data_IF_325478683931
#
_entry.id   IF_325478683931
#
_cell.length_a   1.000
_cell.length_b   1.000
_cell.length_c   1.000
_cell.angle_alpha   90.00
_cell.angle_beta   90.00
_cell.angle_gamma   90.00
#
_symmetry.space_group_name_H-M   'P 1'
#
loop_
_entity.id
_entity.type
_entity.pdbx_description
1 polymer ?
#
# COMPACT_ATOMS: atom_id res chain seq x y z
N UNK A 1 -10.36 -17.95 -3.97
CA UNK A 1 -11.92 -18.50 -3.45
C UNK A 1 -11.11 -19.19 -1.83
N UNK A 2 -11.43 -18.41 -0.43
CA UNK A 2 -11.23 -19.35 0.73
C UNK A 2 -11.88 -20.78 0.99
N UNK A 3 -10.74 -21.45 1.35
CA UNK A 3 -11.48 -22.58 1.44
C UNK A 3 -12.12 -22.74 2.85
N UNK A 4 -11.59 -22.03 3.78
CA UNK A 4 -12.74 -22.35 5.34
C UNK A 4 -12.32 -20.54 5.76
N UNK A 5 -13.40 -20.42 6.67
CA UNK A 5 -13.30 -19.12 7.21
C UNK A 5 -13.89 -17.39 6.57
N UNK A 6 -14.05 -16.73 6.89
CA UNK A 6 -14.47 -15.40 6.55
C UNK A 6 -13.51 -14.40 6.46
N UNK A 7 -13.69 -13.89 5.66
CA UNK A 7 -12.67 -11.76 5.44
C UNK A 7 -13.52 -10.62 5.75
N UNK A 8 -13.91 -10.17 7.05
CA UNK A 8 -14.70 -9.40 7.59
C UNK A 8 -13.82 -8.18 7.18
N UNK A 9 -14.46 -6.54 7.34
CA UNK A 9 -14.17 -5.20 6.88
C UNK A 9 -15.12 -4.57 7.55
N UNK A 10 -15.54 -4.14 9.11
CA UNK A 10 -15.59 -3.73 9.60
C UNK A 10 -17.03 -4.22 9.75
N UNK A 11 -16.86 -5.52 10.49
CA UNK A 11 -17.62 -6.33 11.03
C UNK A 11 -18.29 -7.30 9.59
N UNK A 12 -18.28 -6.54 8.24
CA UNK A 12 -18.99 -6.85 6.78
C UNK A 12 -17.98 -8.10 6.14
N UNK A 13 -18.40 -9.48 5.91
CA UNK A 13 -18.44 -10.40 4.96
C UNK A 13 -18.10 -9.81 3.93
N UNK A 14 -16.46 -9.90 3.10
CA UNK A 14 -16.37 -9.17 2.15
C UNK A 14 -17.50 -9.94 0.76
N UNK A 15 -17.76 -11.17 1.07
CA UNK A 15 -18.82 -11.56 -0.33
C UNK A 15 -20.09 -10.67 -0.13
N UNK A 16 -20.01 -9.78 0.97
CA UNK A 16 -22.05 -9.43 0.85
C UNK A 16 -21.43 -8.03 0.46
N UNK A 17 -20.07 -7.66 0.31
CA UNK A 17 -19.54 -6.14 -0.34
C UNK A 17 -19.41 -6.23 -1.88
N UNK A 18 -20.19 -5.04 -2.32
CA UNK A 18 -19.95 -4.71 -3.68
C UNK A 18 -18.77 -4.04 -4.45
N UNK A 19 -18.31 -4.70 -5.41
CA UNK A 19 -17.07 -4.09 -6.28
C UNK A 19 -16.58 -3.16 -5.81
N UNK A 20 -17.84 -2.24 -5.61
CA UNK A 20 -17.81 -0.73 -5.86
C UNK A 20 -17.21 -0.18 -4.16
N UNK A 21 -18.66 -1.11 -3.35
CA UNK A 21 -18.09 -0.43 -1.74
C UNK A 21 -16.88 -0.88 -1.26
N UNK A 22 -16.49 -2.52 -2.23
CA UNK A 22 -14.81 -2.68 -1.68
C UNK A 22 -13.80 -1.88 -2.35
N UNK A 23 -14.06 -1.04 -3.20
CA UNK A 23 -13.13 0.07 -3.85
C UNK A 23 -12.82 0.92 -3.02
N UNK A 24 -13.66 1.33 -2.09
CA UNK A 24 -13.95 2.43 -0.90
C UNK A 24 -13.40 2.35 0.41
N UNK A 25 -13.17 1.14 0.29
CA UNK A 25 -12.67 0.69 1.80
C UNK A 25 -11.21 0.31 1.32
N UNK A 26 -10.73 -0.59 0.74
CA UNK A 26 -9.39 -0.96 0.53
C UNK A 26 -8.97 -0.52 -0.84
N UNK A 27 -7.30 -0.07 -1.03
CA UNK A 27 -6.74 0.58 -1.72
C UNK A 27 -6.12 -0.93 -1.88
N UNK A 28 -5.24 -1.34 -2.81
CA UNK A 28 -4.35 -2.26 -3.51
C UNK A 28 -3.21 -2.02 -4.09
N UNK A 29 -1.60 -1.87 -3.83
CA UNK A 29 -0.66 -1.61 -4.61
C UNK A 29 -0.12 -3.11 -4.74
N UNK A 30 0.28 -3.27 -6.01
CA UNK A 30 0.92 -4.71 -6.46
C UNK A 30 2.13 -4.85 -6.72
N UNK A 31 2.86 -5.66 -6.58
CA UNK A 31 4.89 -5.70 -6.38
C UNK A 31 4.95 -5.45 -8.43
N UNK A 32 4.31 -5.78 -9.30
CA UNK A 32 4.14 -5.31 -10.36
C UNK A 32 4.62 -4.06 -10.72
N UNK A 33 5.68 -3.83 -11.84
CA UNK A 33 6.19 -2.31 -12.00
C UNK A 33 5.33 -2.15 -13.34
N UNK A 34 4.10 -1.18 -12.55
CA UNK A 34 3.41 -0.77 -13.97
C UNK A 34 3.99 0.63 -14.59
N UNK A 35 4.63 0.51 -16.01
CA UNK A 35 5.03 1.14 -16.33
C UNK A 35 3.69 1.64 -17.78
N UNK A 36 3.51 2.46 -17.23
CA UNK A 36 2.50 2.87 -18.67
C UNK A 36 2.41 3.57 -19.67
N UNK A 37 3.14 3.33 -20.90
CA UNK A 37 3.50 4.31 -21.63
C UNK A 37 2.26 5.76 -21.77
N UNK A 38 3.00 6.80 -22.00
CA UNK A 38 2.09 8.05 -22.61
C UNK A 38 1.05 8.49 -21.74
N UNK A 39 1.18 8.01 -20.19
CA UNK A 39 0.52 8.31 -19.17
C UNK A 39 1.37 9.08 -18.31
N UNK A 40 0.85 10.48 -17.89
CA UNK A 40 1.82 11.45 -16.90
C UNK A 40 1.44 10.46 -15.29
N UNK A 41 2.53 10.94 -14.45
CA UNK A 41 1.97 10.90 -13.05
C UNK A 41 0.72 10.89 -12.38
N UNK A 42 0.44 12.34 -13.20
CA UNK A 42 -1.07 12.50 -12.92
C UNK A 42 -2.44 12.16 -12.99
N UNK A 43 -2.23 11.27 -14.40
CA UNK A 43 -3.13 10.79 -15.05
C UNK A 43 -3.06 9.51 -14.22
N UNK A 44 -1.88 8.53 -13.89
CA UNK A 44 -2.08 7.39 -13.18
C UNK A 44 -2.75 7.40 -11.92
N UNK A 45 -2.58 8.61 -10.80
CA UNK A 45 -2.91 9.04 -9.79
C UNK A 45 -4.47 9.26 -9.67
N UNK A 46 -4.99 9.85 -10.80
CA UNK A 46 -6.37 9.97 -11.28
C UNK A 46 -6.83 8.84 -11.14
N UNK A 47 -6.80 8.15 -11.83
CA UNK A 47 -6.77 6.37 -11.66
C UNK A 47 -7.65 5.82 -10.38
N UNK A 48 -7.13 6.56 -9.41
CA UNK A 48 -7.30 6.06 -8.06
C UNK A 48 -9.08 6.53 -7.74
N UNK A 49 -9.27 7.63 -8.40
CA UNK A 49 -10.60 7.87 -8.43
C UNK A 49 -11.57 7.73 -8.89
N UNK A 50 -11.64 6.72 -9.84
CA UNK A 50 -12.45 5.49 -10.56
C UNK A 50 -13.48 5.37 -9.74
N UNK A 51 -13.40 4.82 -8.30
CA UNK A 51 -14.33 4.48 -7.49
C UNK A 51 -15.52 5.60 -7.14
N UNK A 52 -15.35 6.73 -7.58
CA UNK A 52 -16.24 7.98 -7.46
C UNK A 52 -16.58 8.69 -8.85
N UNK A 53 -15.75 8.39 -9.52
CA UNK A 53 -16.06 8.97 -10.77
C UNK A 53 -17.64 8.32 -11.43
N UNK A 54 -18.40 9.07 -12.06
CA UNK A 54 -19.62 9.13 -13.03
C UNK A 54 -19.68 7.50 -13.85
N UNK A 55 -20.77 7.29 -14.11
CA UNK A 55 -20.56 6.18 -15.92
C UNK A 55 -19.45 6.29 -16.74
N UNK A 56 -19.75 7.48 -17.25
CA UNK A 56 -18.53 7.87 -18.09
C UNK A 56 -17.41 8.57 -17.47
N UNK A 57 -16.83 7.93 -16.75
CA UNK A 57 -15.89 8.37 -15.83
C UNK A 57 -15.04 9.59 -15.70
N UNK A 58 -15.91 11.00 -15.55
CA UNK A 58 -15.44 12.45 -15.85
C UNK A 58 -15.22 12.63 -14.49
N UNK A 59 -13.94 13.31 -14.01
CA UNK A 59 -13.65 13.98 -12.79
C UNK A 59 -14.21 15.10 -12.47
N UNK A 60 -14.34 15.23 -11.25
CA UNK A 60 -15.29 16.60 -10.65
C UNK A 60 -13.91 17.43 -10.40
N UNK A 61 -13.86 18.58 -10.26
CA UNK A 61 -12.96 19.54 -9.48
C UNK A 61 -12.63 19.01 -8.13
N UNK A 62 -13.02 18.63 -7.67
CA UNK A 62 -12.37 18.15 -6.23
C UNK A 62 -11.70 16.76 -6.44
N UNK A 63 -11.77 16.06 -7.62
CA UNK A 63 -11.06 14.99 -7.73
C UNK A 63 -9.51 15.45 -8.16
N UNK A 64 -9.49 16.36 -8.93
CA UNK A 64 -7.99 17.10 -9.52
C UNK A 64 -7.46 17.38 -8.29
N UNK A 65 -8.12 18.55 -6.96
CA UNK A 65 -7.09 18.82 -5.94
C UNK A 65 -6.61 17.22 -5.30
N UNK A 66 -7.66 15.96 -5.16
CA UNK A 66 -6.84 15.23 -4.13
C UNK A 66 -6.08 14.64 -4.99
N UNK A 67 -6.35 14.36 -6.39
CA UNK A 67 -4.86 14.10 -7.30
C UNK A 67 -3.71 14.53 -6.63
N UNK A 68 -3.51 15.63 -6.89
CA UNK A 68 -2.69 16.69 -6.76
C UNK A 68 -1.92 16.92 -5.07
N UNK A 69 -2.95 16.73 -3.89
CA UNK A 69 -2.29 16.41 -2.51
C UNK A 69 -1.85 15.06 -2.74
N UNK A 70 -2.33 13.50 -2.98
CA UNK A 70 -1.80 12.84 -3.26
C UNK A 70 -0.16 12.33 -4.01
N UNK A 71 -0.11 13.34 -4.70
CA UNK A 71 1.45 13.57 -5.57
C UNK A 71 2.27 14.75 -4.50
N UNK A 72 1.75 15.20 -3.93
CA UNK A 72 2.66 16.43 -2.67
C UNK A 72 3.00 15.04 -1.75
N UNK A 73 2.07 14.44 -0.92
CA UNK A 73 2.21 13.51 0.09
C UNK A 73 3.54 12.55 -0.33
N UNK A 74 3.62 12.05 -1.20
CA UNK A 74 4.59 11.42 -1.60
C UNK A 74 5.84 11.92 -2.35
N UNK A 75 6.13 13.08 -2.24
CA UNK A 75 6.87 14.61 -2.98
C UNK A 75 7.08 14.10 -4.17
N UNK A 76 6.05 13.68 -4.84
CA UNK A 76 6.56 13.66 -6.48
C UNK A 76 5.43 14.66 -7.31
N UNK A 77 4.60 15.86 -6.49
CA UNK A 77 4.29 17.21 -7.08
C UNK A 77 5.09 18.03 -8.76
N UNK A 78 6.02 17.96 -8.05
CA UNK A 78 6.81 18.34 -9.28
C UNK A 78 6.98 17.41 -10.68
N UNK A 79 6.68 16.11 -10.76
CA UNK A 79 6.69 15.41 -11.50
C UNK A 79 5.43 15.48 -11.97
N UNK A 80 4.00 15.47 -11.73
CA UNK A 80 2.59 15.52 -11.91
C UNK A 80 2.63 15.36 -13.29
N UNK A 81 3.26 15.91 -14.55
CA UNK A 81 3.19 16.13 -15.77
C UNK A 81 4.40 15.26 -16.23
N UNK A 82 5.16 14.38 -16.12
CA UNK A 82 6.11 13.37 -16.24
C UNK A 82 5.59 12.16 -16.94
N UNK A 83 5.85 11.42 -17.78
CA UNK A 83 5.47 10.12 -18.08
C UNK A 83 6.16 9.60 -17.63
N UNK A 84 5.19 8.04 -16.99
CA UNK A 84 5.75 7.05 -16.27
C UNK A 84 6.90 6.36 -16.80
N UNK A 85 6.67 6.31 -18.11
CA UNK A 85 8.27 5.62 -18.96
C UNK A 85 9.61 6.47 -18.95
N UNK A 86 9.39 7.69 -18.43
CA UNK A 86 10.40 8.54 -17.73
C UNK A 86 10.74 8.53 -15.77
N UNK A 87 10.36 7.43 -15.63
CA UNK A 87 10.82 7.30 -13.78
C UNK A 87 11.65 5.94 -13.44
N UNK A 88 12.23 6.64 -12.76
CA UNK A 88 13.00 5.45 -12.01
C UNK A 88 11.78 4.41 -11.07
N UNK A 89 12.12 3.46 -11.01
CA UNK A 89 11.44 2.48 -10.18
C UNK A 89 10.88 2.85 -8.95
N UNK A 90 11.73 3.20 -8.02
CA UNK A 90 11.44 4.06 -6.60
C UNK A 90 10.38 5.36 -6.77
N UNK A 91 10.46 6.37 -7.62
CA UNK A 91 9.53 7.33 -8.29
C UNK A 91 8.30 6.60 -8.58
N UNK A 92 8.15 5.80 -9.54
CA UNK A 92 7.37 4.70 -10.21
C UNK A 92 6.32 4.46 -8.91
N UNK A 93 6.91 3.62 -7.87
CA UNK A 93 6.29 3.17 -6.64
C UNK A 93 5.37 4.37 -5.75
N UNK A 94 6.15 5.34 -5.37
CA UNK A 94 5.42 6.59 -4.68
C UNK A 94 4.39 7.27 -6.12
N UNK A 95 4.61 7.45 -7.25
CA UNK A 95 3.67 7.36 -7.96
C UNK A 95 1.98 6.26 -7.88
N UNK A 96 2.54 5.34 -7.18
CA UNK A 96 1.44 4.28 -7.45
C UNK A 96 0.93 4.08 -5.65
N UNK A 97 1.47 4.46 -4.65
CA UNK A 97 1.05 5.13 -3.56
C UNK A 97 0.52 6.13 -3.59
N UNK A 98 0.45 7.23 -3.85
CA UNK A 98 -0.32 8.15 -4.58
C UNK A 98 -1.73 8.24 -4.93
N UNK A 99 -1.48 7.23 -6.15
CA UNK A 99 -2.95 6.46 -6.87
C UNK A 99 -3.78 5.83 -5.77
N UNK A 100 -3.22 4.92 -4.69
CA UNK A 100 -3.99 4.48 -3.70
C UNK A 100 -4.39 5.91 -2.56
N UNK A 101 -3.66 6.83 -2.43
CA UNK A 101 -3.91 8.01 -1.04
C UNK A 101 -4.77 8.60 -2.40
N UNK A 102 -5.03 8.64 -3.28
CA UNK A 102 -6.11 9.43 -3.88
C UNK A 102 -7.21 8.42 -3.75
N UNK A 103 -7.63 7.10 -3.94
CA UNK A 103 -8.48 6.49 -4.09
C UNK A 103 -9.14 7.03 -2.68
N UNK A 104 -8.69 7.26 -1.65
CA UNK A 104 -9.42 7.57 0.13
C UNK A 104 -9.81 7.13 0.79
N UNK A 105 -9.51 5.52 1.09
CA UNK A 105 -9.75 4.59 1.62
C UNK A 105 -9.06 4.24 2.89
N UNK A 106 -10.08 3.94 3.74
CA UNK A 106 -9.36 3.68 5.09
C UNK A 106 -8.15 2.50 5.67
N UNK A 107 -8.10 1.56 4.31
CA UNK A 107 -7.53 0.43 4.36
C UNK A 107 -6.49 0.90 3.41
N UNK A 108 -5.23 0.56 3.06
CA UNK A 108 -4.28 0.15 2.03
C UNK A 108 -3.13 -0.74 2.36
N UNK A 109 -3.11 -2.19 1.43
CA UNK A 109 -2.80 -2.93 1.47
C UNK A 109 -1.85 -2.59 0.12
N UNK A 110 -0.35 -2.99 0.47
CA UNK A 110 0.61 -2.99 -0.39
C UNK A 110 1.07 -4.49 -0.40
N UNK A 111 1.60 -4.87 -2.03
CA UNK A 111 2.42 -6.35 -1.79
C UNK A 111 3.72 -5.73 -2.34
N UNK A 112 4.83 -6.54 -1.03
CA UNK A 112 6.44 -6.34 -1.49
C UNK A 112 6.49 -4.85 -1.90
N UNK A 113 6.14 -3.40 -1.38
CA UNK A 113 6.42 -2.03 -1.83
C UNK A 113 7.97 -1.73 -1.82
N UNK A 114 9.07 -2.10 -1.15
CA UNK A 114 10.27 -2.00 -0.76
C UNK A 114 11.10 -3.27 -2.36
N UNK A 115 10.23 -3.99 -2.70
CA UNK A 115 10.61 -4.62 -4.14
C UNK A 115 11.49 -3.97 -5.10
N UNK A 116 12.61 -4.23 -5.89
CA UNK A 116 13.61 -3.29 -6.59
C UNK A 116 13.90 -1.58 -6.38
N UNK A 117 13.94 -1.87 -4.47
CA UNK A 117 14.49 -0.52 -4.20
C UNK A 117 16.01 -0.69 -3.57
N UNK A 118 16.42 0.51 -3.98
CA UNK A 118 18.34 0.29 -2.98
C UNK A 118 17.54 0.53 -1.84
N UNK A 119 18.65 0.28 -0.55
CA UNK A 119 18.32 0.60 0.70
C UNK A 119 17.71 1.62 0.96
N UNK A 120 18.83 3.46 1.04
CA UNK A 120 18.06 4.44 1.17
C UNK A 120 16.43 4.55 1.17
N UNK A 121 16.40 4.45 -0.13
CA UNK A 121 14.78 4.46 -0.95
C UNK A 121 13.60 3.45 0.00
N UNK A 122 14.26 2.47 -0.24
CA UNK A 122 13.26 1.30 1.14
C UNK A 122 12.79 1.85 2.79
N UNK A 123 13.99 2.69 2.92
CA UNK A 123 13.84 3.44 4.52
C UNK A 123 12.75 4.36 4.52
N UNK A 124 13.20 4.82 3.77
CA UNK A 124 12.60 6.49 3.29
C UNK A 124 10.57 6.21 2.65
N UNK A 125 10.91 4.91 2.06
CA UNK A 125 9.35 4.48 1.81
C UNK A 125 8.52 3.91 2.72
N UNK A 126 9.14 3.24 3.40
CA UNK A 126 8.73 2.84 4.86
C UNK A 126 8.16 3.78 6.27
N UNK A 127 9.01 5.01 6.02
CA UNK A 127 8.83 6.03 6.76
C UNK A 127 7.70 7.03 6.55
N UNK A 128 7.90 7.06 5.19
CA UNK A 128 6.63 7.72 4.20
C UNK A 128 5.39 6.80 4.97
N UNK A 129 5.19 5.19 4.72
CA UNK A 129 3.88 4.76 5.07
C UNK A 129 3.64 4.73 6.47
N UNK A 130 4.58 4.97 6.98
CA UNK A 130 4.19 4.93 9.00
C UNK A 130 3.93 6.25 8.99
N UNK A 131 4.27 7.44 8.63
CA UNK A 131 4.07 8.63 8.58
C UNK A 131 2.50 8.39 8.56
N UNK A 132 2.03 8.29 6.99
CA UNK A 132 0.49 8.15 6.46
C UNK A 132 -0.42 7.62 7.54
N UNK A 133 -0.19 6.04 7.88
CA UNK A 133 -0.87 5.61 8.97
C UNK A 133 -1.15 6.38 10.12
N UNK A 134 0.41 7.04 10.56
CA UNK A 134 -0.31 7.83 11.62
C UNK A 134 -0.52 8.93 11.83
N UNK A 135 -0.43 9.98 10.55
CA UNK A 135 -0.92 11.13 10.97
C UNK A 135 -2.31 11.00 10.29
N UNK A 136 -2.64 10.40 9.37
CA UNK A 136 -4.05 9.89 8.43
C UNK A 136 -4.72 9.24 9.22
N UNK A 137 -4.69 8.47 10.15
CA UNK A 137 -5.32 7.44 10.72
C UNK A 137 -5.72 6.29 9.59
N UNK A 138 -4.65 5.91 9.02
CA UNK A 138 -5.25 4.75 7.89
C UNK A 138 -4.62 3.33 8.58
N UNK A 139 -5.18 1.97 7.95
CA UNK A 139 -4.39 0.96 7.76
C UNK A 139 -3.66 0.74 7.12
N UNK A 140 -2.48 0.25 7.13
CA UNK A 140 -1.81 0.19 5.77
C UNK A 140 -0.81 -0.91 6.69
N UNK A 141 -1.06 -2.00 5.48
CA UNK A 141 -0.55 -3.60 5.86
C UNK A 141 0.22 -4.06 4.69
N UNK A 142 1.46 -4.64 4.93
CA UNK A 142 1.93 -4.45 3.50
C UNK A 142 2.98 -6.14 3.86
N UNK A 143 3.24 -7.11 2.60
CA UNK A 143 4.25 -7.95 2.90
C UNK A 143 5.13 -7.41 2.80
N UNK A 144 6.96 -8.70 3.31
CA UNK A 144 7.59 -8.23 3.25
C UNK A 144 8.65 -9.21 3.41
N UNK A 145 9.67 -9.32 3.12
CA UNK A 145 10.63 -10.64 3.41
C UNK A 145 11.94 -9.72 4.39
N UNK A 146 12.21 -8.40 4.40
CA UNK A 146 13.02 -7.54 5.14
C UNK A 146 13.02 -7.38 6.74
N UNK A 147 13.33 -8.32 7.53
CA UNK A 147 12.85 -8.41 8.72
C UNK A 147 13.33 -7.11 9.88
N UNK A 148 14.58 -6.69 9.43
CA UNK A 148 15.04 -5.14 9.75
C UNK A 148 13.63 -3.87 9.67
N UNK A 149 13.15 -4.15 8.41
CA UNK A 149 11.96 -2.79 8.02
C UNK A 149 11.19 -3.42 8.93
N UNK A 150 10.83 -4.47 8.98
CA UNK A 150 9.39 -5.07 9.81
C UNK A 150 9.50 -4.42 11.24
N UNK A 151 10.82 -5.05 11.83
CA UNK A 151 10.59 -4.60 12.95
C UNK A 151 11.38 -3.75 14.03
N UNK A 152 12.02 -2.46 12.63
CA UNK A 152 12.10 -1.07 13.46
C UNK A 152 11.30 0.05 12.17
N UNK A 153 9.86 -0.28 12.12
CA UNK A 153 9.35 0.67 11.26
C UNK A 153 7.44 0.26 11.68
N UNK A 154 7.11 -1.09 11.79
CA UNK A 154 5.78 -1.81 11.89
C UNK A 154 5.29 -1.23 13.42
N UNK A 155 4.55 -0.79 13.40
CA UNK A 155 3.16 -0.90 14.57
C UNK A 155 3.43 -2.44 15.03
N UNK A 156 3.40 -3.29 14.32
CA UNK A 156 2.78 -4.87 14.58
C UNK A 156 3.29 -5.70 13.21
N UNK A 157 3.57 -7.53 13.88
CA UNK A 157 4.16 -8.04 12.66
C UNK A 157 3.20 -8.77 13.07
N UNK A 158 2.67 -9.57 11.75
CA UNK A 158 2.30 -10.81 10.95
C UNK A 158 3.26 -11.92 10.47
N UNK A 159 3.76 -12.67 11.57
CA UNK A 159 4.58 -14.08 10.66
C UNK A 159 4.00 -14.66 10.75
N UNK A 160 3.90 -15.50 9.31
CA UNK A 160 3.45 -16.24 8.52
C UNK A 160 4.61 -17.61 8.86
N UNK A 161 4.41 -18.50 9.59
CA UNK A 161 5.14 -19.78 9.63
C UNK A 161 3.63 -20.98 9.60
N UNK A 162 3.79 -21.16 8.03
CA UNK A 162 2.67 -22.18 7.96
C UNK A 162 2.71 -23.68 8.35
N UNK A 163 1.81 -24.34 8.97
CA UNK A 163 0.40 -23.96 8.79
C UNK A 163 -0.05 -22.63 10.13
N UNK A 164 0.95 -22.29 10.98
CA UNK A 164 0.43 -21.08 11.68
C UNK A 164 1.04 -19.48 11.79
N UNK A 165 0.32 -19.18 11.97
CA UNK A 165 0.42 -16.90 12.19
C UNK A 165 0.53 -16.66 13.20
N UNK A 166 1.36 -15.88 13.55
CA UNK A 166 1.55 -15.40 14.90
C UNK A 166 1.35 -13.52 14.53
N UNK A 167 0.39 -13.17 15.42
CA UNK A 167 0.07 -11.68 14.84
C UNK A 167 0.68 -10.72 16.34
N UNK A 168 1.57 -9.87 16.69
CA UNK A 168 1.52 -9.36 17.50
C UNK A 168 2.07 -8.00 17.58
N UNK A 169 2.02 -7.51 18.38
CA UNK A 169 3.10 -5.79 18.39
C UNK A 169 4.09 -6.33 18.20
N UNK A 170 5.13 -5.05 17.46
CA UNK A 170 6.43 -5.54 17.14
C UNK A 170 7.90 -6.08 18.16
N UNK A 171 7.64 -5.28 19.25
CA UNK A 171 8.12 -5.53 20.27
C UNK A 171 8.33 -6.87 21.09
N UNK A 172 7.01 -7.24 21.11
CA UNK A 172 6.51 -8.60 21.45
C UNK A 172 6.77 -9.80 20.73
N UNK A 173 6.50 -9.66 19.34
CA UNK A 173 7.25 -10.16 18.26
C UNK A 173 8.74 -10.51 18.24
N UNK A 174 8.95 -9.54 18.79
CA UNK A 174 10.87 -9.88 18.59
C UNK A 174 10.85 -10.33 20.46
N UNK A 175 10.71 -10.07 20.95
CA UNK A 175 10.70 -10.58 22.25
C UNK A 175 10.17 -12.17 22.64
N UNK A 176 9.36 -12.79 21.84
CA UNK A 176 8.86 -14.03 21.35
C UNK A 176 9.86 -14.89 20.92
N UNK A 177 10.63 -14.63 20.46
CA UNK A 177 11.55 -15.74 19.51
C UNK A 177 11.29 -16.32 18.64
N UNK A 178 10.09 -16.12 17.90
CA UNK A 178 9.28 -16.65 16.57
C UNK A 178 10.22 -16.65 15.75
N UNK A 179 10.90 -15.30 15.69
CA UNK A 179 11.11 -14.98 14.06
C UNK A 179 12.69 -15.69 14.06
N UNK A 180 13.04 -15.78 15.60
CA UNK A 180 14.64 -16.67 15.39
C UNK A 180 14.39 -18.53 15.62
N UNK A 181 13.20 -18.40 15.65
CA UNK A 181 12.94 -20.19 15.60
C UNK A 181 12.53 -20.46 13.93
N UNK A 182 11.65 -19.64 13.54
CA UNK A 182 11.80 -19.71 11.99
C UNK A 182 12.97 -19.89 11.03
N UNK A 183 13.78 -19.21 11.38
CA UNK A 183 15.10 -18.54 10.88
C UNK A 183 16.13 -20.01 10.99
N UNK A 184 16.39 -20.65 12.58
CA UNK A 184 17.04 -21.90 12.76
C UNK A 184 16.25 -22.95 12.01
N UNK A 185 14.97 -23.12 12.08
CA UNK A 185 14.87 -24.25 10.97
C UNK A 185 14.71 -24.28 9.36
N UNK A 186 15.35 -23.24 9.26
CA UNK A 186 15.80 -23.18 7.60
C UNK A 186 17.28 -23.14 7.06
N UNK A 187 18.30 -23.75 8.34
CA UNK A 187 19.59 -24.59 8.13
C UNK A 187 19.56 -25.63 8.81
#
# INVERSE_FOLDING_TARGET
PLKHGAVLINGIDIQQITPQQLAQQVAFVTTERIRIANLSCRDVVALGRAPYTNWIGRMQPEDETIVMQSLEKVGMASYAFRTMDKMSDGECQRVMIARALAQQTPIILLDEPTSFLDMPNRYDLCRLLADLAHQENKCIIFSTHELDIAQSLCDTIALIDSPTMHHLPTQEMINSGHIDQLFKMRH
#
